data_IF_928864147526
#
_entry.id   IF_928864147526
#
_cell.length_a   1.000
_cell.length_b   1.000
_cell.length_c   1.000
_cell.angle_alpha   90.00
_cell.angle_beta   90.00
_cell.angle_gamma   90.00
#
_symmetry.space_group_name_H-M   'P 1'
#
loop_
_entity.id
_entity.type
_entity.pdbx_description
1 polymer ?
#
# COMPACT_ATOMS: atom_id res chain seq x y z
N UNK A 1 -6.02 4.89 -19.34
CA UNK A 1 -6.18 3.84 -17.71
C UNK A 1 -7.23 4.43 -17.29
N UNK A 2 -7.86 3.31 -16.74
CA UNK A 2 -8.91 3.30 -15.92
C UNK A 2 -8.74 2.78 -14.58
N UNK A 3 -9.51 4.00 -13.71
CA UNK A 3 -9.38 3.29 -12.20
C UNK A 3 -10.84 3.28 -11.54
N UNK A 4 -10.93 2.76 -11.08
CA UNK A 4 -12.49 1.81 -10.73
C UNK A 4 -12.32 1.16 -8.90
N UNK A 5 -12.94 1.17 -8.51
CA UNK A 5 -13.26 -0.24 -7.73
C UNK A 5 -13.16 -1.87 -8.03
N UNK A 6 -12.62 -2.31 -7.34
CA UNK A 6 -12.72 -3.55 -7.84
C UNK A 6 -13.92 -4.47 -7.00
N UNK A 7 -15.33 -5.06 -7.77
CA UNK A 7 -15.95 -5.36 -7.17
C UNK A 7 -15.85 -6.91 -6.50
N UNK A 8 -16.32 -7.56 -5.09
CA UNK A 8 -15.77 -8.90 -4.81
C UNK A 8 -15.68 -9.82 -5.94
N UNK A 9 -16.64 -10.21 -6.86
CA UNK A 9 -16.43 -11.51 -7.85
C UNK A 9 -15.75 -11.01 -8.84
N UNK A 10 -14.83 -9.82 -8.91
CA UNK A 10 -13.59 -9.79 -9.51
C UNK A 10 -12.52 -10.49 -8.69
N UNK A 11 -12.38 -10.79 -7.66
CA UNK A 11 -11.00 -10.53 -7.09
C UNK A 11 -10.50 -11.49 -6.87
N UNK A 12 -10.06 -12.46 -7.94
CA UNK A 12 -9.30 -13.63 -7.58
C UNK A 12 -7.76 -13.46 -7.99
N UNK A 13 -7.05 -14.77 -8.35
CA UNK A 13 -6.06 -14.96 -9.12
C UNK A 13 -6.01 -14.44 -10.44
N UNK A 14 -6.78 -15.27 -11.02
CA UNK A 14 -6.83 -14.29 -12.40
C UNK A 14 -6.83 -13.15 -13.22
N UNK A 15 -7.17 -12.08 -12.20
CA UNK A 15 -6.91 -10.61 -11.97
C UNK A 15 -5.83 -10.18 -12.05
N UNK A 16 -4.75 -10.76 -11.36
CA UNK A 16 -3.31 -10.80 -11.49
C UNK A 16 -2.43 -10.87 -12.51
N UNK A 17 -2.98 -12.19 -13.68
CA UNK A 17 -1.86 -12.64 -14.11
C UNK A 17 -1.08 -11.94 -15.30
N UNK A 18 -1.72 -10.82 -15.30
CA UNK A 18 -0.64 -9.84 -16.10
C UNK A 18 -0.20 -8.20 -15.28
N UNK A 19 0.17 -9.02 -13.79
CA UNK A 19 0.71 -7.70 -13.29
C UNK A 19 2.12 -7.91 -12.64
N UNK A 20 2.81 -7.93 -13.03
CA UNK A 20 4.61 -7.63 -12.73
C UNK A 20 4.60 -7.15 -11.22
N UNK A 21 4.85 -7.98 -10.35
CA UNK A 21 5.37 -7.61 -8.56
C UNK A 21 6.58 -7.87 -9.07
N UNK A 22 7.39 -7.31 -9.14
CA UNK A 22 9.27 -7.11 -9.08
C UNK A 22 9.79 -5.71 -9.16
N UNK A 23 10.93 -5.94 -7.84
CA UNK A 23 11.49 -4.62 -7.38
C UNK A 23 12.44 -5.17 -6.89
N UNK A 24 13.28 -4.44 -7.81
CA UNK A 24 14.60 -4.06 -7.00
C UNK A 24 14.98 -3.32 -6.15
N UNK A 25 15.68 -3.57 -5.09
CA UNK A 25 15.92 -2.66 -4.02
C UNK A 25 17.47 -2.67 -4.09
N UNK A 26 17.83 -1.44 -3.91
CA UNK A 26 19.54 -1.44 -3.36
C UNK A 26 20.04 -0.70 -2.24
N UNK A 27 18.75 0.19 -1.62
CA UNK A 27 19.22 1.20 -0.53
C UNK A 27 17.68 0.55 0.18
N UNK A 28 17.83 0.69 1.76
CA UNK A 28 16.81 0.42 2.65
C UNK A 28 17.32 1.83 3.58
N UNK A 29 16.04 2.67 3.77
CA UNK A 29 16.30 3.45 5.44
C UNK A 29 15.85 2.26 6.41
N UNK A 30 17.17 2.68 7.11
CA UNK A 30 17.01 1.62 8.54
C UNK A 30 17.00 2.74 9.94
N UNK A 31 16.03 2.17 11.11
CA UNK A 31 16.25 3.38 12.12
C UNK A 31 17.34 2.89 13.05
N UNK A 32 18.81 3.67 13.28
CA UNK A 32 19.68 3.24 14.41
C UNK A 32 19.74 4.01 14.86
N UNK A 33 19.80 3.65 17.01
CA UNK A 33 19.54 5.27 17.23
C UNK A 33 18.70 5.95 17.77
N UNK A 34 17.21 5.83 16.79
CA UNK A 34 16.33 6.45 16.90
C UNK A 34 16.47 7.56 15.61
N UNK A 35 17.77 7.22 14.80
CA UNK A 35 17.60 8.30 13.62
C UNK A 35 17.58 7.15 12.31
N UNK A 36 16.88 7.60 11.43
CA UNK A 36 17.01 7.07 9.87
C UNK A 36 17.96 7.43 9.32
N UNK A 37 18.36 6.34 8.77
CA UNK A 37 19.93 6.08 7.91
C UNK A 37 19.47 5.46 6.92
N UNK A 38 20.50 5.65 5.63
CA UNK A 38 20.16 5.12 4.41
C UNK A 38 21.64 4.19 4.37
N UNK A 39 20.99 2.67 3.87
CA UNK A 39 22.16 1.44 4.12
C UNK A 39 22.07 1.17 2.90
N UNK A 40 23.09 0.13 2.15
CA UNK A 40 22.87 -0.51 1.25
C UNK A 40 22.35 -2.10 2.02
N UNK A 41 21.27 -2.25 0.78
CA UNK A 41 21.03 -3.64 1.45
C UNK A 41 20.47 -4.01 0.04
N UNK A 42 21.07 -4.66 -0.69
CA UNK A 42 20.27 -5.42 -2.28
C UNK A 42 18.98 -6.28 -2.20
N UNK A 43 18.28 -6.60 -2.39
CA UNK A 43 17.24 -7.99 -2.51
C UNK A 43 16.45 -7.47 -3.37
N UNK A 44 16.15 -8.64 -4.02
CA UNK A 44 14.64 -8.73 -4.88
C UNK A 44 13.66 -8.92 -4.39
N UNK A 45 12.26 -8.09 -4.33
CA UNK A 45 11.26 -8.13 -4.10
C UNK A 45 10.27 -8.56 -4.98
N UNK A 46 9.87 -9.75 -5.02
CA UNK A 46 9.67 -10.63 -6.16
C UNK A 46 8.11 -11.40 -5.36
N UNK A 47 6.80 -11.13 -6.16
CA UNK A 47 6.11 -12.65 -5.65
C UNK A 47 5.91 -13.29 -6.21
N UNK A 48 6.01 -14.62 -5.18
CA UNK A 48 5.71 -16.02 -5.63
C UNK A 48 3.98 -16.22 -5.44
N UNK A 49 3.81 -17.74 -6.31
CA UNK A 49 2.12 -17.66 -6.46
C UNK A 49 1.58 -17.97 -4.92
N UNK A 50 2.39 -18.13 -3.91
CA UNK A 50 1.51 -18.27 -2.67
C UNK A 50 1.34 -16.49 -2.00
N UNK A 51 2.15 -15.58 -2.07
CA UNK A 51 2.31 -14.46 -1.90
C UNK A 51 1.23 -13.69 -2.74
N UNK A 52 1.06 -14.55 -3.74
CA UNK A 52 -0.83 -13.74 -4.48
C UNK A 52 -1.64 -14.44 -4.20
N UNK A 53 -1.24 -15.59 -3.66
CA UNK A 53 -3.37 -16.27 -2.70
C UNK A 53 -3.05 -15.42 -1.83
N UNK A 54 -1.94 -15.19 -0.93
CA UNK A 54 -2.31 -14.51 0.21
C UNK A 54 -2.77 -13.35 0.24
N UNK A 55 -2.66 -12.18 -1.19
CA UNK A 55 -3.01 -10.72 -1.03
C UNK A 55 -4.27 -11.49 -1.52
N UNK A 56 -4.69 -12.23 -2.30
CA UNK A 56 -6.53 -12.29 -2.67
C UNK A 56 -6.79 -12.43 -1.52
N UNK A 57 -6.64 -13.16 -0.62
CA UNK A 57 -7.17 -13.48 0.44
C UNK A 57 -7.64 -12.29 1.54
N UNK A 58 -6.27 -11.98 1.67
CA UNK A 58 -6.64 -10.38 2.43
C UNK A 58 -7.30 -9.26 1.63
N UNK A 59 -7.05 -8.99 0.39
CA UNK A 59 -8.40 -7.95 -0.41
C UNK A 59 -9.60 -8.60 -0.38
N UNK A 60 -9.68 -9.77 -0.53
CA UNK A 60 -11.37 -10.53 -0.17
C UNK A 60 -11.99 -9.86 1.22
N UNK A 61 -10.94 -10.13 2.11
CA UNK A 61 -11.24 -9.83 3.65
C UNK A 61 -11.93 -8.05 3.23
N UNK A 62 -10.62 -7.58 3.10
CA UNK A 62 -10.82 -5.90 3.21
C UNK A 62 -11.92 -5.33 2.23
N UNK A 63 -12.45 -6.85 1.40
CA UNK A 63 -13.76 -6.19 0.79
C UNK A 63 -15.61 -6.55 1.37
N UNK A 64 -14.91 -8.09 2.42
CA UNK A 64 -16.03 -8.50 3.17
C UNK A 64 -16.31 -7.76 4.40
N UNK A 65 -15.38 -7.24 5.07
CA UNK A 65 -15.49 -6.51 5.81
C UNK A 65 -15.60 -4.55 5.52
N UNK A 66 -16.02 -4.54 4.84
CA UNK A 66 -16.68 -3.08 3.96
C UNK A 66 -15.37 -2.21 3.85
N UNK A 67 -14.08 -2.27 3.85
CA UNK A 67 -13.27 -1.61 3.36
C UNK A 67 -13.31 -1.53 1.48
N UNK A 68 -12.51 -0.76 0.73
CA UNK A 68 -12.18 -0.49 -0.80
C UNK A 68 -11.19 -1.11 -0.78
N UNK A 69 -11.20 -1.85 -2.34
CA UNK A 69 -9.97 -2.24 -3.25
C UNK A 69 -10.22 -1.45 -4.50
N UNK A 70 -9.19 -0.72 -5.09
CA UNK A 70 -9.35 0.24 -6.11
C UNK A 70 -8.29 -0.57 -7.17
N UNK A 71 -8.67 -0.66 -8.44
CA UNK A 71 -8.13 -0.95 -9.53
C UNK A 71 -7.61 -0.16 -10.60
N UNK A 72 -6.25 -0.07 -10.98
CA UNK A 72 -5.66 0.79 -12.20
C UNK A 72 -5.96 -0.14 -13.42
N UNK A 73 -6.50 0.10 -14.56
CA UNK A 73 -6.53 -1.04 -16.02
C UNK A 73 -5.95 -0.68 -16.78
N UNK A 74 -5.55 -1.22 -17.65
CA UNK A 74 -5.04 -1.06 -18.96
C UNK A 74 -5.30 -2.09 -19.48
N UNK A 75 -6.25 -1.61 -20.86
CA UNK A 75 -6.38 -2.93 -22.30
C UNK A 75 -7.07 -3.72 -21.46
N UNK A 76 -7.77 -3.75 -20.00
CA UNK A 76 -8.64 -4.84 -19.16
C UNK A 76 -7.82 -5.45 -18.28
N UNK A 77 -6.12 -5.29 -18.33
CA UNK A 77 -5.50 -5.90 -17.29
C UNK A 77 -4.92 -5.13 -16.43
N UNK A 78 -5.16 -5.69 -14.99
CA UNK A 78 -5.04 -4.94 -13.31
C UNK A 78 -3.44 -4.89 -13.82
N UNK A 79 -2.93 -3.21 -13.76
CA UNK A 79 -1.85 -2.91 -13.77
C UNK A 79 -1.39 -1.68 -12.72
N UNK A 80 -2.24 -1.98 -11.71
CA UNK A 80 -1.99 -0.96 -10.17
C UNK A 80 -3.41 -1.73 -9.36
N UNK A 81 -3.22 -1.26 -8.19
CA UNK A 81 -4.41 -1.47 -6.86
C UNK A 81 -3.63 -0.73 -5.71
N UNK A 82 -4.65 -0.38 -4.92
CA UNK A 82 -4.45 0.19 -3.21
C UNK A 82 -5.63 -0.65 -2.52
N UNK A 83 -5.43 -0.78 -1.48
CA UNK A 83 -6.99 -1.11 -0.74
C UNK A 83 -6.73 -0.17 0.95
N UNK A 84 -8.08 0.04 1.04
CA UNK A 84 -8.10 1.03 2.40
C UNK A 84 -8.91 0.02 3.40
N UNK A 85 -8.98 0.06 4.63
CA UNK A 85 -9.81 -0.89 5.41
C UNK A 85 -10.71 0.02 5.94
N UNK A 86 -12.07 -0.37 5.83
CA UNK A 86 -13.07 0.71 6.85
C UNK A 86 -12.97 0.60 8.17
N UNK A 87 -12.40 -0.60 9.16
CA UNK A 87 -12.04 0.00 10.57
C UNK A 87 -11.65 0.84 11.18
N UNK A 88 -11.56 1.39 12.10
CA UNK A 88 -10.65 2.51 12.67
C UNK A 88 -9.66 2.55 13.29
N UNK A 89 -8.42 2.61 13.08
CA UNK A 89 -7.26 2.36 13.57
C UNK A 89 -6.64 3.54 14.80
N UNK A 90 -5.73 3.05 15.42
CA UNK A 90 -5.25 4.51 16.28
C UNK A 90 -6.19 4.51 17.83
N UNK A 91 -5.58 5.08 18.72
CA UNK A 91 -6.59 5.02 20.03
C UNK A 91 -7.57 5.93 19.88
N UNK A 92 -7.84 7.09 18.71
CA UNK A 92 -9.11 7.82 18.96
C UNK A 92 -9.73 7.51 17.21
N UNK A 93 -9.23 6.32 16.79
CA UNK A 93 -9.97 5.86 15.82
C UNK A 93 -9.91 6.66 14.66
N UNK A 94 -9.08 7.50 14.61
CA UNK A 94 -9.03 8.92 13.26
C UNK A 94 -8.03 8.23 12.20
N UNK A 95 -7.78 7.02 12.06
CA UNK A 95 -7.02 6.49 11.14
C UNK A 95 -7.64 5.47 10.14
N UNK A 96 -7.45 5.66 8.92
CA UNK A 96 -7.80 4.21 8.05
C UNK A 96 -6.57 3.52 7.61
N UNK A 97 -6.41 1.96 7.67
CA UNK A 97 -5.05 1.95 7.10
C UNK A 97 -5.43 1.33 5.66
N UNK A 98 -4.50 2.58 5.00
CA UNK A 98 -3.83 1.80 3.63
C UNK A 98 -2.94 0.66 3.62
N UNK A 99 -3.36 -0.74 3.31
CA UNK A 99 -2.92 -2.21 3.67
C UNK A 99 -2.03 -2.43 2.36
N UNK A 100 -2.45 -1.65 1.14
CA UNK A 100 -1.83 -1.98 0.19
C UNK A 100 -1.73 -0.65 -0.97
N UNK A 101 -0.50 -0.66 -1.74
CA UNK A 101 -0.68 0.26 -2.79
C UNK A 101 0.37 -0.24 -3.48
N UNK A 102 0.45 -0.82 -4.84
CA UNK A 102 1.20 -1.49 -5.93
C UNK A 102 1.15 -1.16 -7.13
N UNK A 103 2.13 -0.79 -8.15
CA UNK A 103 1.49 -0.92 -9.52
C UNK A 103 3.29 -1.85 -10.34
N UNK A 104 2.11 -2.24 -11.21
CA UNK A 104 2.93 -3.27 -12.48
C UNK A 104 4.17 -2.79 -12.49
N UNK A 105 5.54 -3.30 -12.50
CA UNK A 105 6.91 -2.80 -12.47
C UNK A 105 6.69 -2.19 -13.99
N UNK A 106 6.66 -2.43 -15.19
CA UNK A 106 6.39 -1.98 -16.22
C UNK A 106 5.80 -0.43 -16.57
N UNK A 107 5.26 -0.21 -15.79
CA UNK A 107 4.24 0.72 -15.75
C UNK A 107 4.47 2.22 -14.71
N UNK A 108 5.48 1.95 -13.68
CA UNK A 108 5.80 2.49 -12.60
C UNK A 108 6.68 4.12 -13.41
N UNK A 109 6.89 5.11 -12.13
CA UNK A 109 7.07 6.40 -12.33
C UNK A 109 5.94 6.97 -13.81
N UNK A 110 4.95 6.70 -13.79
CA UNK A 110 3.94 7.36 -14.67
C UNK A 110 2.69 7.72 -13.82
N UNK A 111 2.79 7.85 -13.11
CA UNK A 111 1.68 9.25 -12.21
C UNK A 111 0.82 7.79 -11.66
N UNK A 112 0.46 6.08 -11.76
CA UNK A 112 -0.37 5.50 -11.54
C UNK A 112 -0.77 5.32 -9.83
N UNK A 113 0.68 5.51 -9.19
CA UNK A 113 0.71 5.30 -7.69
C UNK A 113 -0.16 6.67 -7.11
N UNK A 114 0.14 7.61 -7.69
CA UNK A 114 -0.67 9.14 -7.17
C UNK A 114 -2.28 8.89 -7.26
N UNK A 115 -2.31 8.50 -8.32
CA UNK A 115 -3.96 8.32 -8.52
C UNK A 115 -4.06 7.52 -7.49
N UNK A 116 -3.63 6.21 -7.25
CA UNK A 116 -4.39 5.31 -6.42
C UNK A 116 -4.21 5.79 -4.82
N UNK A 117 -2.84 6.43 -4.82
CA UNK A 117 -2.84 7.34 -3.55
C UNK A 117 -4.23 8.28 -2.91
N UNK A 118 -4.45 9.23 -4.16
CA UNK A 118 -5.50 10.21 -4.09
C UNK A 118 -6.38 9.57 -3.86
N UNK A 119 -7.26 8.21 -4.67
CA UNK A 119 -8.31 7.98 -4.52
C UNK A 119 -8.60 6.99 -3.07
N UNK A 120 -7.31 6.28 -3.04
CA UNK A 120 -7.37 5.78 -1.49
C UNK A 120 -7.82 6.62 -0.49
N UNK A 121 -7.02 7.87 -0.78
CA UNK A 121 -7.72 8.93 0.39
C UNK A 121 -8.68 9.66 0.65
N UNK A 122 -9.25 9.29 -0.59
CA UNK A 122 -11.06 9.90 -0.92
C UNK A 122 -12.00 8.95 -0.15
N UNK A 123 -11.25 7.54 -0.33
CA UNK A 123 -12.18 6.15 0.41
C UNK A 123 -12.13 6.44 1.86
N UNK A 124 -11.18 6.37 2.26
CA UNK A 124 -10.90 6.43 3.69
C UNK A 124 -11.06 7.87 4.38
N UNK A 125 -11.52 8.82 3.52
CA UNK A 125 -12.36 10.34 3.81
C UNK A 125 -13.98 9.30 4.39
N UNK A 126 -14.38 8.64 3.18
CA UNK A 126 -15.74 7.91 3.12
C UNK A 126 -16.17 7.35 4.15
N UNK A 127 -14.77 6.53 4.59
CA UNK A 127 -15.21 5.69 5.70
C UNK A 127 -15.00 6.55 7.34
N UNK A 128 -15.11 7.86 7.10
CA UNK A 128 -14.55 8.45 8.10
C UNK A 128 -13.46 8.53 8.69
N UNK A 129 -12.30 8.28 8.15
CA UNK A 129 -10.93 8.23 8.66
C UNK A 129 -10.88 10.06 8.54
N UNK A 130 -9.81 10.34 9.37
CA UNK A 130 -9.37 11.55 9.47
C UNK A 130 -8.23 11.82 8.77
N UNK A 131 -7.28 10.70 8.69
CA UNK A 131 -6.17 10.36 8.05
C UNK A 131 -5.70 9.12 7.79
N UNK A 132 -5.00 9.12 6.52
CA UNK A 132 -4.30 7.57 6.54
C UNK A 132 -3.47 7.02 7.45
N UNK A 133 -3.68 5.87 7.61
CA UNK A 133 -1.99 5.19 8.15
C UNK A 133 -1.47 4.32 7.16
N UNK A 134 -0.05 3.98 7.14
CA UNK A 134 0.99 2.92 6.64
C UNK A 134 1.70 2.77 6.89
N UNK A 135 2.31 1.29 6.17
CA UNK A 135 3.09 1.04 6.66
C UNK A 135 4.16 0.72 5.37
N UNK A 136 5.38 1.64 6.03
CA UNK A 136 5.96 1.91 3.95
C UNK A 136 7.59 0.71 3.92
N UNK A 137 7.26 -0.09 3.19
CA UNK A 137 8.50 -0.48 3.15
C UNK A 137 9.96 0.24 3.05
N UNK A 138 10.92 -0.74 3.52
CA UNK A 138 12.14 0.41 3.97
C UNK A 138 12.86 0.71 2.73
N UNK A 139 12.67 -0.02 1.51
CA UNK A 139 12.78 0.55 0.31
C UNK A 139 13.24 2.40 -0.02
N UNK A 140 14.36 3.09 -0.25
CA UNK A 140 14.17 4.59 -0.43
C UNK A 140 13.84 5.01 -0.98
N UNK A 141 13.07 4.47 -2.63
CA UNK A 141 12.22 4.61 -3.19
C UNK A 141 10.77 4.84 -3.19
N UNK A 142 10.21 3.40 -2.16
CA UNK A 142 8.77 3.36 -1.21
C UNK A 142 8.76 4.64 -0.36
N UNK A 143 9.29 5.08 0.24
CA UNK A 143 9.04 5.98 1.41
C UNK A 143 9.42 7.39 1.09
N UNK A 144 10.27 7.82 -0.31
CA UNK A 144 10.33 8.92 -0.91
C UNK A 144 8.95 9.26 -1.91
N UNK A 145 8.28 8.21 -2.30
CA UNK A 145 7.04 8.17 -2.65
C UNK A 145 6.21 8.57 -2.04
N UNK A 146 6.03 8.02 -0.65
CA UNK A 146 4.84 8.55 0.30
C UNK A 146 5.50 9.86 0.93
N UNK A 147 6.69 10.07 0.62
CA UNK A 147 6.75 11.55 1.29
C UNK A 147 6.30 12.66 0.26
N UNK A 148 6.70 12.18 -1.12
CA UNK A 148 6.27 13.38 -2.40
C UNK A 148 4.63 13.14 -1.97
N UNK A 149 3.86 12.44 -1.70
CA UNK A 149 2.50 12.20 -1.27
C UNK A 149 1.93 12.88 -0.38
N UNK A 150 2.77 13.62 0.57
CA UNK A 150 2.80 14.20 2.05
C UNK A 150 2.87 13.54 3.04
N UNK A 151 3.07 12.13 3.19
CA UNK A 151 3.14 11.65 4.80
C UNK A 151 3.97 12.07 4.89
N UNK A 152 3.66 11.94 6.20
CA UNK A 152 5.31 11.89 7.96
C UNK A 152 5.17 11.00 8.29
N UNK A 153 6.08 10.48 9.26
CA UNK A 153 5.70 9.60 10.26
C UNK A 153 4.85 9.33 11.28
N UNK A 154 4.51 8.72 11.48
CA UNK A 154 3.19 8.55 12.02
C UNK A 154 3.24 8.91 13.77
N UNK A 155 2.64 9.81 14.16
CA UNK A 155 2.52 9.58 15.60
C UNK A 155 2.26 8.78 16.67
N UNK A 156 1.33 7.72 16.25
CA UNK A 156 0.87 6.64 16.82
C UNK A 156 1.47 5.53 15.65
N UNK A 157 2.44 4.29 16.26
CA UNK A 157 2.64 3.09 15.34
C UNK A 157 1.72 2.41 16.46
N UNK A 158 1.58 1.71 15.37
CA UNK A 158 0.22 0.28 14.94
C UNK A 158 1.79 -1.27 15.37
N UNK A 159 1.26 -1.89 16.45
CA UNK A 159 2.39 -2.82 17.31
C UNK A 159 2.24 -4.41 16.05
N UNK A 160 1.16 -3.82 15.83
CA UNK A 160 0.98 -5.45 14.86
C UNK A 160 1.32 -4.63 13.29
N UNK A 161 1.70 -3.59 12.76
CA UNK A 161 2.48 -3.59 11.61
C UNK A 161 4.04 -3.59 12.20
N UNK A 162 4.06 -3.12 12.77
CA UNK A 162 5.66 -3.47 13.39
C UNK A 162 6.20 -4.24 13.83
N UNK A 163 5.60 -5.16 14.38
CA UNK A 163 5.93 -6.81 14.26
C UNK A 163 5.56 -7.58 12.95
N UNK A 164 4.76 -7.32 12.43
CA UNK A 164 4.62 -7.91 11.05
C UNK A 164 6.18 -7.07 9.71
N UNK A 165 6.18 -6.17 10.07
CA UNK A 165 7.26 -5.56 9.35
C UNK A 165 8.02 -4.63 9.85
N UNK A 166 9.33 -5.21 10.60
CA UNK A 166 9.97 -4.19 11.74
C UNK A 166 10.66 -3.15 10.78
N UNK A 167 11.13 -3.40 10.01
CA UNK A 167 11.78 -2.21 9.06
C UNK A 167 11.22 -0.81 8.45
N UNK A 168 9.72 -1.45 8.59
CA UNK A 168 9.17 -0.62 7.38
C UNK A 168 9.06 0.91 8.83
N UNK A 169 8.34 2.41 7.81
CA UNK A 169 8.29 2.91 8.32
C UNK A 169 6.85 3.32 8.86
N UNK A 170 6.42 3.63 9.79
CA UNK A 170 4.88 3.84 9.70
C UNK A 170 4.51 5.67 9.68
N UNK A 171 3.84 5.58 8.95
CA UNK A 171 3.45 6.79 8.05
C UNK A 171 1.77 7.29 8.28
N UNK A 172 1.68 8.61 8.41
CA UNK A 172 0.16 8.75 8.41
C UNK A 172 0.31 10.14 7.38
N UNK A 173 -0.47 10.28 6.54
CA UNK A 173 -1.33 11.25 5.82
C UNK A 173 -2.56 12.12 6.17
N UNK A 174 -2.75 13.32 6.62
CA UNK A 174 -4.04 14.09 6.83
C UNK A 174 -4.85 14.14 5.62
N UNK A 175 -6.14 13.46 5.97
CA UNK A 175 -7.20 13.80 4.75
C UNK A 175 -7.92 14.84 4.87
#
# INVERSE_FOLDING_TARGET
MEYREIAPGELDRALFRHFERRQEVTKCRRRENGVWVVRDAPFIDDWSEADYAFLVQCLQNTLATGGVVLGAFADGALKGFASVESAPLGKAGDYRDLTCLHVSAELRGRGIGRELFTRAAQGARAHGGKKLYLSAHSAVETQAFYAAMGCVEAREYNEAHVASEPFDCQMEYAL
#
